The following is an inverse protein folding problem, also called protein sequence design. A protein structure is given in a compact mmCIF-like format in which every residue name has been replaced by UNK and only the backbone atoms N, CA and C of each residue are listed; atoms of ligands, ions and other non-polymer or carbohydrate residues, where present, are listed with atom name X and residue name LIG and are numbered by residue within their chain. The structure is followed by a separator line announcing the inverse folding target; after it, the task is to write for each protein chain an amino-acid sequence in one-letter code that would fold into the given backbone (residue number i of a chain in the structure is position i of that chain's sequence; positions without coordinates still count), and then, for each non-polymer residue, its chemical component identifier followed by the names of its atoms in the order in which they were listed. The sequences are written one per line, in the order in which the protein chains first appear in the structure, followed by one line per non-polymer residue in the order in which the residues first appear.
data_IF_622512740716
#
_entry.id   IF_622512740716
#
_cell.length_a   1.000
_cell.length_b   1.000
_cell.length_c   1.000
_cell.angle_alpha   90.00
_cell.angle_beta   90.00
_cell.angle_gamma   90.00
#
_symmetry.space_group_name_H-M   'P 1'
#
loop_
_entity.id
_entity.type
_entity.pdbx_description
1 polymer ?
#
# COMPACT_ATOMS: atom_id res chain seq x y z
N UNK A 1 15.92 -8.22 -6.78
CA UNK A 1 14.98 -7.57 -6.17
C UNK A 1 15.41 -6.07 -6.74
N UNK A 2 14.37 -4.92 -7.05
CA UNK A 2 14.25 -4.00 -7.25
C UNK A 2 14.55 -3.44 -5.56
N UNK A 3 14.80 -2.13 -5.32
CA UNK A 3 14.75 -1.78 -3.83
C UNK A 3 13.47 -1.08 -3.72
N UNK A 4 12.77 -0.96 -2.15
CA UNK A 4 11.40 -0.28 -1.94
C UNK A 4 11.79 0.55 -0.64
N UNK A 5 12.78 1.13 -0.74
CA UNK A 5 13.02 2.34 0.36
C UNK A 5 12.74 3.65 -0.33
N UNK A 6 11.98 4.20 0.11
CA UNK A 6 11.95 5.40 -0.34
C UNK A 6 13.54 6.73 -1.01
N UNK A 7 14.47 6.26 -0.38
CA UNK A 7 15.66 6.80 -0.67
C UNK A 7 15.95 5.87 -2.00
N UNK A 8 15.43 5.25 -2.29
CA UNK A 8 16.05 4.68 -3.90
C UNK A 8 15.22 4.53 -5.20
N UNK A 9 14.27 5.29 -4.48
CA UNK A 9 13.16 5.13 -5.30
C UNK A 9 12.16 6.47 -5.96
N UNK A 10 12.04 6.66 -6.87
CA UNK A 10 11.04 7.76 -7.52
C UNK A 10 9.67 7.50 -7.10
N UNK A 11 8.68 8.58 -7.12
CA UNK A 11 6.88 8.64 -6.93
C UNK A 11 7.02 7.09 -7.50
N UNK A 12 6.87 7.13 -8.88
CA UNK A 12 6.22 6.44 -9.94
C UNK A 12 7.06 5.17 -10.05
N UNK A 13 8.30 4.95 -9.32
CA UNK A 13 8.23 3.62 -9.07
C UNK A 13 7.75 3.64 -7.75
N UNK A 14 7.59 4.23 -6.77
CA UNK A 14 6.59 3.36 -5.84
C UNK A 14 5.03 3.33 -5.98
N UNK A 15 4.53 4.20 -7.22
CA UNK A 15 2.97 3.99 -7.38
C UNK A 15 3.05 2.59 -8.18
N UNK A 16 3.95 2.16 -9.06
CA UNK A 16 4.09 0.54 -9.83
C UNK A 16 4.36 -0.34 -8.90
N UNK A 17 5.36 -0.63 -7.53
CA UNK A 17 5.35 -1.24 -6.19
C UNK A 17 3.93 -1.38 -5.91
N UNK A 18 3.60 -0.20 -5.17
CA UNK A 18 2.01 -0.81 -4.55
C UNK A 18 1.06 -1.32 -6.06
N UNK A 19 0.89 -0.71 -6.94
CA UNK A 19 -0.29 -1.60 -8.20
C UNK A 19 0.63 -2.75 -8.48
N UNK A 20 1.68 -3.14 -8.19
CA UNK A 20 1.86 -4.71 -8.40
C UNK A 20 1.79 -5.52 -7.22
N UNK A 21 2.08 -5.20 -6.37
CA UNK A 21 1.59 -6.01 -4.51
C UNK A 21 0.52 -6.05 -5.09
N UNK A 22 -0.42 -5.31 -5.39
CA UNK A 22 -1.90 -5.41 -4.95
C UNK A 22 -2.48 -6.21 -6.64
N UNK A 23 -1.65 -6.60 -7.57
CA UNK A 23 -1.86 -7.36 -8.48
C UNK A 23 -2.20 -8.81 -8.21
N UNK A 24 -1.58 -9.32 -6.94
CA UNK A 24 -1.97 -10.08 -6.38
C UNK A 24 -3.58 -10.71 -5.94
N UNK A 25 -3.93 -9.70 -5.76
CA UNK A 25 -5.91 -9.36 -5.05
C UNK A 25 -6.44 -9.60 -6.08
N UNK A 26 -6.15 -9.55 -7.61
CA UNK A 26 -6.90 -9.45 -8.75
C UNK A 26 -7.04 -7.96 -9.20
N UNK A 27 -6.52 -7.77 -10.81
CA UNK A 27 -5.97 -6.61 -11.47
C UNK A 27 -7.23 -5.49 -10.91
N UNK A 28 -8.66 -6.19 -10.78
CA UNK A 28 -9.89 -4.76 -10.52
C UNK A 28 -10.13 -5.18 -8.89
N UNK A 29 -10.15 -4.48 -8.59
CA UNK A 29 -10.54 -4.09 -7.28
C UNK A 29 -12.18 -4.08 -7.04
N UNK A 30 -12.74 -4.25 -7.93
CA UNK A 30 -13.84 -4.50 -7.87
C UNK A 30 -14.53 -5.99 -7.69
N UNK A 31 -12.95 -7.19 -7.96
CA UNK A 31 -14.04 -8.58 -7.33
C UNK A 31 -13.12 -8.39 -5.91
N UNK A 32 -12.14 -8.16 -4.94
CA UNK A 32 -12.00 -8.66 -3.66
C UNK A 32 -12.98 -7.60 -2.91
N UNK A 33 -14.11 -8.31 -2.17
CA UNK A 33 -14.64 -8.07 -1.61
C UNK A 33 -13.95 -8.17 0.14
N UNK A 34 -12.81 -8.29 0.18
CA UNK A 34 -12.24 -8.11 1.34
C UNK A 34 -10.75 -6.82 1.82
N UNK A 35 -11.18 -6.38 0.60
CA UNK A 35 -10.67 -4.70 0.97
C UNK A 35 -11.03 -3.56 1.08
N UNK A 36 -12.29 -3.65 0.49
CA UNK A 36 -13.38 -2.42 0.77
C UNK A 36 -14.66 -2.24 2.09
N UNK A 37 -14.41 -3.90 2.27
CA UNK A 37 -15.35 -3.94 3.64
C UNK A 37 -15.10 -3.84 4.80
N UNK A 38 -13.99 -3.69 5.06
CA UNK A 38 -13.55 -3.27 6.67
C UNK A 38 -13.29 -1.35 6.91
N UNK A 39 -13.93 -0.57 6.43
CA UNK A 39 -14.00 0.73 6.44
C UNK A 39 -12.81 1.40 6.37
N UNK A 40 -11.69 0.76 5.40
CA UNK A 40 -10.31 1.44 5.06
C UNK A 40 -10.57 1.97 3.74
N UNK A 41 -11.01 2.94 3.09
CA UNK A 41 -10.65 3.82 1.92
C UNK A 41 -9.93 3.13 0.62
N UNK A 42 -10.08 2.99 -0.42
CA UNK A 42 -9.23 2.60 -1.83
C UNK A 42 -8.09 2.96 -1.64
N UNK A 43 -7.29 1.00 -1.75
CA UNK A 43 -6.17 0.38 -0.87
C UNK A 43 -4.87 1.36 -1.63
N UNK A 44 -5.39 2.36 -2.54
CA UNK A 44 -4.37 3.40 -2.69
C UNK A 44 -4.06 4.59 -1.89
N UNK A 45 -5.13 4.59 -0.79
CA UNK A 45 -4.99 5.48 0.34
C UNK A 45 -3.94 5.59 1.70
N UNK A 46 -4.16 4.11 1.84
CA UNK A 46 -3.15 3.30 2.92
C UNK A 46 -1.56 3.37 2.18
N UNK A 47 -1.26 3.47 1.11
CA UNK A 47 -0.03 3.68 0.47
C UNK A 47 0.38 4.85 0.24
N UNK A 48 -0.48 6.26 0.12
CA UNK A 48 -0.05 7.19 -0.27
C UNK A 48 0.63 7.52 0.07
N UNK A 49 1.05 7.97 1.63
CA UNK A 49 2.07 8.29 2.46
C UNK A 49 3.60 7.58 1.77
N UNK A 50 3.39 6.19 1.23
CA UNK A 50 4.54 6.10 0.60
C UNK A 50 4.90 6.51 -0.69
N UNK A 51 4.28 6.37 -1.28
CA UNK A 51 3.50 7.03 -2.26
C UNK A 51 4.56 8.61 -2.42
N UNK A 52 4.36 9.29 -1.90
CA UNK A 52 3.97 10.21 -1.87
C UNK A 52 5.92 11.02 -1.30
N UNK A 53 6.43 9.58 -0.61
CA UNK A 53 7.86 9.61 0.07
C UNK A 53 7.80 10.40 1.37
N UNK A 54 6.91 10.20 2.07
CA UNK A 54 6.47 10.58 3.40
C UNK A 54 6.78 9.65 4.67
N UNK A 55 6.49 8.07 4.31
CA UNK A 55 6.90 7.29 5.35
C UNK A 55 7.05 5.69 4.78
N UNK A 56 8.28 5.05 5.21
CA UNK A 56 8.29 3.73 4.93
C UNK A 56 7.44 2.94 4.69
N UNK A 57 7.26 1.65 3.57
CA UNK A 57 6.00 0.75 3.83
C UNK A 57 5.97 -0.22 5.26
N UNK A 58 7.20 -0.10 5.77
CA UNK A 58 7.08 -1.10 7.27
C UNK A 58 6.69 -0.37 8.32
N UNK A 59 6.57 1.05 8.27
CA UNK A 59 5.73 2.22 9.05
C UNK A 59 4.19 1.97 9.03
N UNK A 60 3.82 2.42 7.66
CA UNK A 60 2.34 1.80 7.78
C UNK A 60 2.01 0.61 7.93
N UNK A 61 2.94 -0.45 7.74
CA UNK A 61 2.15 -1.68 8.17
C UNK A 61 2.30 -1.58 9.61
N UNK A 62 3.48 -1.32 10.38
CA UNK A 62 3.34 -1.13 11.83
C UNK A 62 2.39 -0.18 12.50
N UNK A 63 1.54 0.86 12.00
CA UNK A 63 0.33 1.75 11.93
C UNK A 63 -0.39 0.43 11.91
N UNK A 64 -1.02 0.15 10.50
CA UNK A 64 -1.94 -0.73 10.60
C UNK A 64 -2.17 -2.33 11.68
N UNK A 65 -0.70 -2.49 11.73
CA UNK A 65 -1.12 -3.56 12.82
C UNK A 65 -1.61 -3.31 14.59
N UNK A 66 -1.09 -1.83 14.67
CA UNK A 66 -1.28 -1.82 15.78
C UNK A 66 -3.14 -1.55 16.26
N UNK A 67 -3.88 -0.69 14.83
CA UNK A 67 -5.30 -0.75 15.17
C UNK A 67 -6.09 -1.91 14.75
N UNK A 68 -5.41 -3.23 14.47
CA UNK A 68 -6.00 -4.32 14.37
C UNK A 68 -5.93 -5.10 15.47
N UNK A 69 -5.16 -5.09 16.46
CA UNK A 69 -4.69 -5.37 17.68
C UNK A 69 -5.33 -4.51 19.01
N UNK A 70 -6.34 -4.90 18.94
CA UNK A 70 -7.43 -4.02 20.41
C UNK A 70 -7.56 -5.36 21.49
#
# INVERSE_FOLDING_TARGET
MRSILIRDTTREQREQIVRQGLAACGSSCEGCNGCDNLGGGRVETIYQPYIDGEKELFEINAEYRRSLVR
#
